data_IF_794548309931
#
_entry.id   IF_794548309931
#
_cell.length_a   1.000
_cell.length_b   1.000
_cell.length_c   1.000
_cell.angle_alpha   90.00
_cell.angle_beta   90.00
_cell.angle_gamma   90.00
#
_symmetry.space_group_name_H-M   'P 1'
#
loop_
_entity.id
_entity.type
_entity.pdbx_description
1 polymer ?
#
# COMPACT_ATOMS: atom_id res chain seq x y z
N UNK A 1 -14.46 -1.40 14.57
CA UNK A 1 -13.59 -2.49 13.58
C UNK A 1 -13.12 -2.41 12.51
N UNK A 2 -12.20 -1.51 12.10
CA UNK A 2 -11.55 -1.31 10.61
C UNK A 2 -11.85 -2.90 9.79
N UNK A 3 -12.53 -3.21 9.44
CA UNK A 3 -12.43 -4.59 8.75
C UNK A 3 -11.27 -4.16 7.82
N UNK A 4 -10.64 -5.23 7.59
CA UNK A 4 -10.02 -5.12 5.93
C UNK A 4 -10.40 -5.74 5.27
N UNK A 5 -10.22 -5.97 3.90
CA UNK A 5 -10.30 -6.60 2.55
C UNK A 5 -8.99 -7.09 2.83
N UNK A 6 -8.86 -8.32 2.55
CA UNK A 6 -7.75 -9.39 2.09
C UNK A 6 -7.79 -9.79 0.89
N UNK A 7 -6.40 -9.70 0.46
CA UNK A 7 -6.13 -10.00 -1.11
C UNK A 7 -5.16 -10.87 -1.02
N UNK A 8 -5.43 -12.39 -0.84
CA UNK A 8 -4.24 -13.37 -0.60
C UNK A 8 -3.96 -14.12 -2.00
N UNK A 9 -4.49 -13.65 -3.20
CA UNK A 9 -3.64 -13.82 -4.28
C UNK A 9 -2.61 -12.71 -5.05
N UNK A 10 -1.92 -12.94 -5.91
CA UNK A 10 -0.72 -12.55 -6.16
C UNK A 10 -1.53 -11.09 -7.39
N UNK A 11 -0.95 -9.83 -6.68
CA UNK A 11 -1.87 -8.58 -7.40
C UNK A 11 -0.41 -8.38 -8.15
N UNK A 12 -0.51 -7.71 -9.65
CA UNK A 12 0.61 -7.01 -10.57
C UNK A 12 -0.06 -5.94 -10.95
N UNK A 13 0.73 -5.22 -11.31
CA UNK A 13 0.46 -3.98 -12.24
C UNK A 13 0.73 -2.80 -11.55
N UNK A 14 -0.24 -1.63 -11.94
CA UNK A 14 -0.40 -0.26 -11.16
C UNK A 14 -1.49 -0.95 -10.57
N UNK A 15 -1.78 -0.23 -8.95
CA UNK A 15 -2.44 -0.94 -7.95
C UNK A 15 -3.14 1.20 -7.23
N UNK A 16 -4.45 0.91 -7.18
CA UNK A 16 -4.91 2.25 -6.46
C UNK A 16 -6.12 1.24 -5.21
N UNK A 17 -5.78 1.90 -3.98
CA UNK A 17 -6.11 1.41 -2.93
C UNK A 17 -7.23 2.32 -2.69
N UNK A 18 -8.66 1.89 -2.64
CA UNK A 18 -9.63 2.55 -2.12
C UNK A 18 -10.68 2.86 -1.18
N UNK A 19 -10.63 1.35 -0.14
CA UNK A 19 -10.83 1.11 0.76
C UNK A 19 -9.87 0.31 1.70
N UNK A 20 -10.36 0.29 3.31
CA UNK A 20 -9.27 -0.22 4.12
C UNK A 20 -8.69 -2.08 3.28
N UNK A 21 -7.47 -1.96 2.92
CA UNK A 21 -7.39 -3.19 2.52
C UNK A 21 -5.71 -4.21 2.77
N UNK A 22 -5.49 -5.41 3.30
CA UNK A 22 -4.50 -6.22 3.08
C UNK A 22 -4.07 -6.92 1.41
N UNK A 23 -3.17 -6.65 1.35
CA UNK A 23 -2.67 -7.73 0.30
C UNK A 23 -1.36 -8.61 1.14
N UNK A 24 -1.19 -9.68 0.48
CA UNK A 24 -0.47 -10.93 1.15
C UNK A 24 0.96 -10.59 0.37
N UNK A 25 0.20 -10.83 -1.29
CA UNK A 25 1.60 -11.42 -1.76
C UNK A 25 1.58 -10.28 -3.40
N UNK A 26 1.85 -8.88 -3.07
CA UNK A 26 2.03 -7.57 -3.53
C UNK A 26 2.94 -7.62 -4.60
N UNK A 27 2.89 -7.71 -5.82
CA UNK A 27 4.06 -7.15 -7.18
C UNK A 27 3.84 -6.28 -7.41
N UNK A 28 4.06 -4.81 -7.16
CA UNK A 28 3.14 -3.66 -7.45
C UNK A 28 4.12 -2.70 -8.87
N UNK A 29 3.84 -2.11 -9.80
CA UNK A 29 4.84 -1.21 -10.17
C UNK A 29 4.68 0.00 -9.79
N UNK A 30 3.33 0.39 -9.75
CA UNK A 30 2.83 1.58 -8.37
C UNK A 30 1.99 1.47 -7.69
N UNK A 31 1.80 1.94 -6.44
CA UNK A 31 0.80 1.79 -5.42
C UNK A 31 0.08 3.46 -5.31
N UNK A 32 -0.96 3.29 -5.20
CA UNK A 32 -1.82 4.52 -4.48
C UNK A 32 -2.53 4.51 -3.72
N UNK A 33 -2.20 4.82 -2.36
CA UNK A 33 -3.26 4.75 -1.23
C UNK A 33 -3.87 6.22 -1.50
N UNK A 34 -5.52 5.92 -1.31
CA UNK A 34 -6.29 6.73 -1.01
C UNK A 34 -6.85 7.50 0.16
N UNK A 35 -6.96 9.02 0.25
CA UNK A 35 -7.01 9.36 1.49
C UNK A 35 -8.36 8.57 2.40
N UNK A 36 -7.83 8.81 3.62
CA UNK A 36 -8.17 8.08 4.92
C UNK A 36 -8.38 6.58 5.21
N UNK A 37 -7.30 6.23 3.86
CA UNK A 37 -7.41 4.56 3.74
C UNK A 37 -6.04 3.87 4.18
N UNK A 38 -6.67 2.96 5.28
CA UNK A 38 -5.36 2.38 5.86
C UNK A 38 -4.99 0.92 4.97
N UNK A 39 -3.64 1.23 3.88
CA UNK A 39 -3.17 -0.14 3.43
C UNK A 39 -1.78 -1.18 4.05
N UNK A 40 -2.40 -2.72 4.29
CA UNK A 40 -1.24 -3.23 4.76
C UNK A 40 -0.85 -4.24 3.60
N UNK A 41 0.40 -3.96 3.32
CA UNK A 41 1.15 -4.53 2.24
C UNK A 41 2.26 -5.71 2.59
N UNK A 42 2.00 -7.03 2.18
CA UNK A 42 3.09 -7.79 2.03
C UNK A 42 3.91 -8.47 0.53
N UNK A 43 4.90 -7.74 0.26
CA UNK A 43 5.76 -7.64 -1.33
C UNK A 43 6.17 -6.58 -1.59
N UNK A 44 6.23 -6.65 -2.72
CA UNK A 44 7.60 -5.31 -3.62
C UNK A 44 6.64 -4.55 -4.27
N UNK A 45 6.66 -3.02 -4.11
CA UNK A 45 6.59 -2.31 -5.00
C UNK A 45 7.90 -1.88 -5.70
N UNK A 46 7.62 -1.94 -7.41
CA UNK A 46 9.03 -1.40 -7.92
C UNK A 46 9.22 -0.28 -8.23
N UNK A 47 8.08 0.32 -8.49
CA UNK A 47 8.19 2.27 -8.67
C UNK A 47 7.69 2.86 -7.26
N UNK A 48 6.71 3.85 -7.94
CA UNK A 48 6.43 4.32 -6.61
C UNK A 48 5.51 4.28 -5.84
N UNK A 49 5.16 4.82 -4.80
CA UNK A 49 4.16 4.91 -3.59
C UNK A 49 3.66 6.00 -3.97
N UNK A 50 2.19 6.63 -3.35
CA UNK A 50 1.95 7.71 -3.43
C UNK A 50 0.64 7.44 -2.03
N UNK A 51 1.17 8.41 -0.90
CA UNK A 51 0.26 8.35 -0.07
C UNK A 51 -0.87 9.75 0.40
N UNK A 52 -2.13 9.57 0.07
CA UNK A 52 -2.87 10.51 0.05
C UNK A 52 -3.41 11.26 1.82
N UNK A 53 -3.90 12.87 2.14
CA UNK A 53 -4.25 12.32 2.86
C UNK A 53 -4.86 11.90 4.00
N UNK A 54 -4.21 11.81 5.29
CA UNK A 54 -4.89 10.83 6.15
C UNK A 54 -5.25 9.36 6.05
N UNK A 55 -4.42 8.80 4.99
CA UNK A 55 -3.91 7.67 4.11
C UNK A 55 -2.70 6.89 5.41
N UNK A 56 -2.76 5.90 5.05
CA UNK A 56 -2.06 4.73 6.04
C UNK A 56 -1.38 3.71 5.28
N UNK A 57 0.01 3.21 5.12
CA UNK A 57 0.32 2.17 5.11
C UNK A 57 1.37 1.57 5.61
N UNK A 58 1.00 -0.05 6.04
CA UNK A 58 1.80 -0.75 6.56
C UNK A 58 2.64 -1.50 5.91
N UNK A 59 3.60 -1.17 5.44
CA UNK A 59 4.65 -2.06 4.61
C UNK A 59 5.48 -3.05 5.17
N UNK A 60 5.41 -3.83 4.73
CA UNK A 60 5.92 -5.37 5.34
C UNK A 60 6.80 -6.19 4.18
N UNK A 61 7.46 -5.01 3.75
CA UNK A 61 8.19 -5.25 1.92
C UNK A 61 9.21 -3.92 1.52
N UNK A 62 9.36 -4.14 0.29
CA UNK A 62 10.52 -3.45 -0.27
C UNK A 62 9.51 -2.66 -1.17
N UNK A 63 9.67 -1.16 -1.49
CA UNK A 63 9.65 -0.20 -1.83
C UNK A 63 11.36 0.14 -2.82
N UNK A 64 10.93 0.29 -4.36
CA UNK A 64 12.20 0.13 -4.86
C UNK A 64 12.65 1.54 -6.04
N UNK A 65 11.02 2.30 -5.74
CA UNK A 65 11.08 3.63 -6.50
C UNK A 65 11.00 4.86 -4.89
N UNK A 66 10.06 5.92 -5.57
CA UNK A 66 10.32 7.13 -4.28
C UNK A 66 8.63 7.06 -3.91
N UNK A 67 8.87 6.71 -2.11
CA UNK A 67 7.54 6.96 -1.40
C UNK A 67 7.37 8.48 -1.42
N UNK A 68 6.38 9.15 -2.13
CA UNK A 68 5.92 10.29 -2.51
C UNK A 68 4.03 10.29 -1.27
N UNK A 69 4.67 11.10 -0.10
CA UNK A 69 3.84 11.36 1.25
C UNK A 69 2.90 12.70 1.13
N UNK A 70 1.55 12.43 0.90
CA UNK A 70 0.96 13.82 0.68
C UNK A 70 0.07 13.74 1.37
N UNK A 71 0.72 13.89 2.86
CA UNK A 71 -0.06 13.91 4.15
C UNK A 71 -0.66 12.74 4.72
N UNK A 72 -0.08 11.34 4.41
CA UNK A 72 -0.64 9.83 5.12
C UNK A 72 0.59 9.87 6.18
N UNK A 73 0.67 8.91 6.51
CA UNK A 73 1.34 7.92 7.56
C UNK A 73 2.09 6.61 6.66
N UNK A 74 3.17 6.27 6.97
CA UNK A 74 4.05 4.95 6.64
C UNK A 74 4.98 4.00 7.60
N UNK A 75 3.93 2.83 7.85
CA UNK A 75 4.95 2.15 8.83
C UNK A 75 5.05 1.28 8.50
N UNK A 76 7.30 0.90 8.63
CA UNK A 76 8.08 0.05 8.23
C UNK A 76 8.04 -1.13 9.27
N UNK A 77 7.85 -2.31 8.69
CA UNK A 77 8.23 -3.68 9.61
C UNK A 77 9.15 -4.45 8.54
N UNK A 78 9.99 -5.04 9.62
CA UNK A 78 10.91 -6.24 9.00
C UNK A 78 10.18 -7.33 8.70
#
# INVERSE_FOLDING_TARGET
MNTFKVIDTEVKGEVVINLNTQYNNLKADQVTVTENVTARIYGTIEGNVILKKGSRLHLHGVIRGKAINEGGEVYLYK
#
